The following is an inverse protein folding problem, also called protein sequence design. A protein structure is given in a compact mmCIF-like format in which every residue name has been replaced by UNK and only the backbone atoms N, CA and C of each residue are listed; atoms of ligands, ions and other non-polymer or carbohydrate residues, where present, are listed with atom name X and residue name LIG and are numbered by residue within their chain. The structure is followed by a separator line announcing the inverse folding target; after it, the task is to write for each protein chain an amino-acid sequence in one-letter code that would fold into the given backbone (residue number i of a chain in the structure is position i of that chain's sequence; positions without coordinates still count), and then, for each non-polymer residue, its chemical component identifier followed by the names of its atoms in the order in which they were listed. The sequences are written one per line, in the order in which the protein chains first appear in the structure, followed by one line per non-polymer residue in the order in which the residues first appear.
data_IF_401016072702
#
_entry.id   IF_401016072702
#
_cell.length_a   1.000
_cell.length_b   1.000
_cell.length_c   1.000
_cell.angle_alpha   90.00
_cell.angle_beta   90.00
_cell.angle_gamma   90.00
#
_symmetry.space_group_name_H-M   'P 1'
#
loop_
_entity.id
_entity.type
_entity.pdbx_description
1 polymer ?
#
# COMPACT_ATOMS: atom_id res chain seq x y z
N UNK A 1 3.42 3.77 14.08
CA UNK A 1 1.74 3.37 13.03
C UNK A 1 1.24 2.23 12.80
N UNK A 2 0.13 1.10 13.28
CA UNK A 2 -0.31 0.35 13.03
C UNK A 2 -1.65 1.02 12.24
N UNK A 3 -2.19 0.30 11.47
CA UNK A 3 -3.31 0.36 11.01
C UNK A 3 -3.70 -1.58 11.09
N UNK A 4 -5.66 -1.79 11.40
CA UNK A 4 -5.78 -2.54 11.42
C UNK A 4 -6.68 -2.24 10.16
N UNK A 5 -6.66 -3.56 9.15
CA UNK A 5 -6.89 -3.70 7.82
C UNK A 5 -8.62 -4.56 7.67
N UNK A 6 -9.44 -3.99 7.27
CA UNK A 6 -10.76 -4.48 7.54
C UNK A 6 -11.29 -5.47 6.45
N UNK A 7 -9.97 -5.66 5.97
CA UNK A 7 -10.20 -6.98 4.84
C UNK A 7 -8.75 -7.45 4.75
N UNK A 8 -8.48 -8.90 5.70
CA UNK A 8 -7.11 -9.54 5.68
C UNK A 8 -7.26 -10.50 4.69
N UNK A 9 -8.40 -11.13 4.53
CA UNK A 9 -8.24 -12.62 3.59
C UNK A 9 -8.31 -12.58 2.14
N UNK A 10 -7.78 -11.10 1.79
CA UNK A 10 -7.33 -11.27 0.00
C UNK A 10 -6.59 -10.66 0.27
N UNK A 11 -5.56 -12.20 0.52
CA UNK A 11 -3.94 -12.01 -0.14
C UNK A 11 -3.49 -11.42 -0.85
N UNK A 12 -4.28 -11.32 -2.21
CA UNK A 12 -3.49 -10.59 -3.11
C UNK A 12 -4.04 -9.66 -3.52
N UNK A 13 -4.84 -8.94 -3.03
CA UNK A 13 -5.70 -7.60 -2.92
C UNK A 13 -4.89 -6.19 -2.46
N UNK A 14 -5.09 -5.20 -3.27
CA UNK A 14 -4.56 -3.48 -3.26
C UNK A 14 -5.11 -3.18 -1.74
N UNK A 15 -4.43 -2.11 -1.22
CA UNK A 15 -4.39 -1.62 0.39
C UNK A 15 -6.78 -1.28 0.05
N UNK A 16 -7.19 -0.99 1.05
CA UNK A 16 -8.77 -0.70 0.85
C UNK A 16 -8.06 0.64 1.19
N UNK A 17 -9.41 1.44 0.78
CA UNK A 17 -9.68 2.88 0.75
C UNK A 17 -9.36 3.26 2.05
N UNK A 18 -9.86 2.95 3.31
CA UNK A 18 -9.48 2.97 4.34
C UNK A 18 -8.60 3.17 5.02
N UNK A 19 -7.72 1.78 4.55
CA UNK A 19 -6.03 2.05 4.61
C UNK A 19 -5.40 2.84 3.52
N UNK A 20 -5.40 3.71 2.60
CA UNK A 20 -5.15 4.15 2.02
C UNK A 20 -4.93 5.62 2.21
N UNK A 21 -6.34 5.99 2.57
CA UNK A 21 -6.58 7.29 3.39
C UNK A 21 -5.59 7.84 4.56
N UNK A 22 -5.03 6.46 4.96
CA UNK A 22 -4.34 6.81 5.77
C UNK A 22 -2.82 7.02 5.85
N UNK A 23 -2.04 6.80 4.73
CA UNK A 23 -1.31 6.87 3.90
C UNK A 23 -0.09 8.42 4.32
N UNK A 24 -1.45 9.79 4.34
CA UNK A 24 -0.54 10.75 4.57
C UNK A 24 -0.36 11.15 5.98
N UNK A 25 -1.15 10.34 7.05
CA UNK A 25 -0.62 10.50 8.36
C UNK A 25 0.10 9.77 8.73
N UNK A 26 0.48 8.31 8.27
CA UNK A 26 1.74 7.74 8.37
C UNK A 26 3.12 7.75 8.31
N UNK A 27 2.88 8.77 6.72
CA UNK A 27 4.32 9.61 5.91
C UNK A 27 4.17 11.05 6.96
N UNK A 28 3.20 11.63 7.43
CA UNK A 28 3.92 13.30 8.69
C UNK A 28 4.21 12.30 9.91
N UNK A 29 3.73 11.11 10.01
CA UNK A 29 4.82 10.13 11.80
C UNK A 29 5.84 9.94 11.18
N UNK A 30 5.83 9.50 10.23
CA UNK A 30 7.40 8.53 9.81
C UNK A 30 8.58 10.19 10.06
N UNK A 31 7.94 11.11 9.14
CA UNK A 31 8.65 12.44 8.67
C UNK A 31 8.96 13.33 10.37
N UNK A 32 7.81 13.32 10.92
CA UNK A 32 8.55 13.77 12.87
C UNK A 32 9.28 12.95 13.14
N UNK A 33 9.28 11.44 12.76
CA UNK A 33 10.16 11.19 13.80
C UNK A 33 11.79 10.55 13.44
N UNK A 34 11.84 10.75 11.74
CA UNK A 34 12.92 11.08 11.69
C UNK A 34 13.74 12.73 11.85
N UNK A 35 13.29 13.57 11.90
CA UNK A 35 13.44 14.53 12.13
C UNK A 35 13.93 14.62 13.50
N UNK A 36 13.43 14.12 14.44
CA UNK A 36 13.55 13.58 15.91
C UNK A 36 14.93 12.85 16.04
N UNK A 37 15.68 12.19 15.09
CA UNK A 37 16.42 11.19 14.99
C UNK A 37 17.24 12.44 14.07
N UNK A 38 17.34 13.78 13.87
CA UNK A 38 18.37 14.79 12.89
C UNK A 38 18.28 14.02 11.55
N UNK A 39 17.42 13.91 11.08
CA UNK A 39 17.18 13.32 9.74
C UNK A 39 16.29 14.08 9.39
N UNK A 40 16.64 15.39 7.99
CA UNK A 40 16.12 15.25 7.29
C UNK A 40 16.03 15.21 5.90
N UNK A 41 14.68 14.36 5.74
CA UNK A 41 14.73 13.62 4.43
C UNK A 41 14.41 14.85 3.06
N UNK A 42 14.71 14.64 2.07
CA UNK A 42 14.91 15.78 0.98
C UNK A 42 13.81 14.86 0.19
N UNK A 43 12.82 15.67 -0.83
CA UNK A 43 11.30 15.72 -1.35
C UNK A 43 12.35 14.77 -3.05
N UNK A 44 12.01 13.90 -3.57
CA UNK A 44 12.32 13.48 -4.81
C UNK A 44 11.22 13.69 -5.56
N UNK A 45 11.48 15.06 -6.96
CA UNK A 45 10.43 15.29 -7.55
C UNK A 45 10.80 14.58 -8.64
N UNK A 46 11.80 13.32 -9.04
CA UNK A 46 12.02 12.75 -9.86
C UNK A 46 10.63 11.79 -9.97
N UNK A 47 9.98 11.78 -10.88
CA UNK A 47 8.33 10.55 -10.90
C UNK A 47 9.13 9.53 -11.98
N UNK A 48 10.40 9.45 -11.40
CA UNK A 48 10.85 8.23 -12.74
C UNK A 48 10.40 7.14 -12.47
N UNK A 49 9.68 6.58 -13.67
CA UNK A 49 8.46 5.13 -13.03
C UNK A 49 9.86 3.81 -13.32
N UNK A 50 10.03 3.27 -12.28
CA UNK A 50 11.01 2.32 -11.77
C UNK A 50 11.09 0.94 -12.27
N UNK A 51 9.40 0.62 -12.44
CA UNK A 51 8.77 -0.17 -12.91
C UNK A 51 8.61 -0.20 -14.21
N UNK A 52 8.88 -1.89 -14.56
CA UNK A 52 7.96 -2.23 -16.27
C UNK A 52 6.57 -1.67 -16.32
N UNK A 53 5.73 -1.59 -17.07
CA UNK A 53 4.81 -1.06 -17.37
C UNK A 53 3.63 -2.70 -17.08
N UNK A 54 4.59 -3.96 -17.70
CA UNK A 54 3.49 -5.06 -16.35
C UNK A 54 3.73 -5.23 -15.69
N UNK A 55 4.32 -4.38 -14.20
CA UNK A 55 4.15 -4.35 -13.28
C UNK A 55 3.45 -2.92 -12.66
N UNK A 56 2.66 -2.47 -13.38
CA UNK A 56 1.40 -1.21 -13.38
C UNK A 56 0.47 -1.57 -12.37
N UNK A 57 0.32 -0.44 -11.69
CA UNK A 57 -1.15 -0.59 -10.40
C UNK A 57 -2.39 -1.10 -10.97
N UNK A 58 -2.41 -0.43 -12.06
CA UNK A 58 -3.54 -0.66 -13.42
C UNK A 58 -3.95 -2.00 -13.66
N UNK A 59 -2.33 -3.03 -13.66
CA UNK A 59 -2.26 -4.22 -14.55
C UNK A 59 -2.50 -5.40 -13.25
N UNK A 60 -2.02 -4.69 -11.68
CA UNK A 60 -2.60 -5.20 -10.67
C UNK A 60 -3.31 -5.53 -10.33
N UNK A 61 -4.21 -4.76 -10.25
CA UNK A 61 -5.77 -3.88 -9.90
C UNK A 61 -6.38 -4.67 -10.59
N UNK A 62 -6.33 -4.94 -11.98
CA UNK A 62 -7.45 -4.87 -12.89
C UNK A 62 -7.03 -6.57 -13.52
N UNK A 63 -6.19 -6.98 -13.03
CA UNK A 63 -5.97 -8.86 -13.36
C UNK A 63 -6.12 -9.55 -11.94
N UNK A 64 -7.80 -9.70 -11.40
CA UNK A 64 -7.69 -10.14 -10.44
C UNK A 64 -7.50 -11.65 -10.37
N UNK A 65 -6.53 -11.95 -10.22
CA UNK A 65 -6.09 -13.58 -10.29
C UNK A 65 -6.93 -14.44 -9.04
N UNK A 66 -7.92 -14.83 -9.30
CA UNK A 66 -8.68 -16.06 -8.90
C UNK A 66 -9.68 -15.88 -7.63
N UNK A 67 -10.64 -15.18 -7.46
CA UNK A 67 -11.14 -15.55 -5.69
C UNK A 67 -11.02 -16.83 -5.46
N UNK A 68 -10.17 -17.78 -4.89
CA UNK A 68 -10.24 -18.63 -3.95
C UNK A 68 -11.58 -18.66 -3.58
N UNK A 69 -12.53 -19.61 -3.66
CA UNK A 69 -13.90 -19.80 -3.38
C UNK A 69 -13.69 -20.78 -2.46
N UNK A 70 -12.91 -20.81 -1.04
CA UNK A 70 -12.95 -21.49 0.38
C UNK A 70 -14.63 -21.89 0.26
N UNK A 71 -15.04 -23.14 -0.72
CA UNK A 71 -16.44 -24.05 -0.22
C UNK A 71 -15.97 -24.82 0.78
N UNK A 72 -16.84 -24.14 2.27
CA UNK A 72 -16.77 -24.90 2.99
C UNK A 72 -17.28 -26.40 3.20
N UNK A 73 -16.93 -27.21 3.01
CA UNK A 73 -18.04 -28.77 2.79
C UNK A 73 -18.01 -28.75 4.17
N UNK A 74 -19.75 -29.16 4.28
CA UNK A 74 -20.23 -29.16 5.66
C UNK A 74 -20.65 -30.42 6.70
#
# INVERSE_FOLDING_TARGET
MGLQPVQLDDYGGSLTDIARAQLPAAEQAALTQLAAWGIVPQTNDETRCLNYECLSMENYEGVRIRQYRVTLER
#
